data_IF_788970190749
#
_entry.id   IF_788970190749
#
_cell.length_a   1.000
_cell.length_b   1.000
_cell.length_c   1.000
_cell.angle_alpha   90.00
_cell.angle_beta   90.00
_cell.angle_gamma   90.00
#
_symmetry.space_group_name_H-M   'P 1'
#
loop_
_entity.id
_entity.type
_entity.pdbx_description
1 polymer ?
#
# COMPACT_ATOMS: atom_id res chain seq x y z
N UNK A 1 -46.99 60.87 -3.78
CA UNK A 1 -45.67 61.01 -3.13
C UNK A 1 -45.31 59.57 -2.40
N UNK A 2 -44.58 58.44 -2.29
CA UNK A 2 -44.53 57.33 -2.20
C UNK A 2 -42.90 57.72 -1.75
N UNK A 3 -43.42 56.87 -0.32
CA UNK A 3 -41.96 56.80 0.64
C UNK A 3 -41.22 55.66 0.40
N UNK A 4 -40.13 54.96 -0.56
CA UNK A 4 -39.46 54.15 -0.74
C UNK A 4 -38.75 53.91 1.01
N UNK A 5 -39.08 52.89 1.52
CA UNK A 5 -38.48 51.86 2.60
C UNK A 5 -37.78 51.42 2.30
N UNK A 6 -36.11 51.81 2.77
CA UNK A 6 -34.76 50.95 2.62
C UNK A 6 -34.64 49.89 3.56
N UNK A 7 -35.05 48.86 3.03
CA UNK A 7 -34.70 47.63 4.00
C UNK A 7 -33.18 47.69 4.25
N UNK A 8 -32.83 47.66 5.29
CA UNK A 8 -31.56 47.37 6.25
C UNK A 8 -30.86 45.80 6.67
N UNK A 9 -30.35 45.05 6.02
CA UNK A 9 -30.61 43.56 6.09
C UNK A 9 -29.74 43.77 7.28
N UNK A 10 -30.40 42.25 8.41
CA UNK A 10 -29.99 42.00 9.59
C UNK A 10 -28.61 41.65 9.75
N UNK A 11 -27.96 42.18 10.78
CA UNK A 11 -26.59 41.69 11.31
C UNK A 11 -26.26 40.08 11.69
N UNK A 12 -27.21 39.44 11.24
CA UNK A 12 -27.34 37.40 11.38
C UNK A 12 -26.86 36.61 10.65
N UNK A 13 -26.56 37.65 9.25
CA UNK A 13 -26.33 36.77 7.74
C UNK A 13 -24.50 36.67 8.03
N UNK A 14 -24.46 35.97 9.36
CA UNK A 14 -22.93 35.08 8.72
C UNK A 14 -22.82 34.44 7.99
N UNK A 15 -22.34 34.92 6.59
CA UNK A 15 -22.31 33.81 5.60
C UNK A 15 -21.16 33.34 6.15
N UNK A 16 -20.78 32.01 6.18
CA UNK A 16 -20.10 30.88 7.15
C UNK A 16 -19.00 31.14 5.69
N UNK A 17 -18.58 31.74 5.34
CA UNK A 17 -17.45 31.91 4.16
C UNK A 17 -16.28 30.57 4.47
N UNK A 18 -16.62 29.33 3.97
CA UNK A 18 -16.07 28.24 4.04
C UNK A 18 -14.99 28.12 3.07
N UNK A 19 -13.88 28.47 3.59
CA UNK A 19 -12.21 28.17 2.94
C UNK A 19 -11.66 29.48 2.28
N UNK A 20 -11.73 30.46 2.48
CA UNK A 20 -10.67 31.17 1.52
C UNK A 20 -9.44 30.66 1.75
N UNK A 21 -9.02 30.30 0.50
CA UNK A 21 -7.50 29.62 0.22
C UNK A 21 -6.70 30.48 0.46
N UNK A 22 -5.52 31.34 1.70
CA UNK A 22 -5.13 31.72 1.95
C UNK A 22 -3.22 32.46 1.10
N UNK A 23 -3.40 31.77 0.27
CA UNK A 23 -2.56 31.78 -0.96
C UNK A 23 -2.73 31.10 -2.21
N UNK A 24 -2.58 32.14 -3.28
CA UNK A 24 -2.45 31.34 -4.62
C UNK A 24 -1.49 30.78 -5.11
N UNK A 25 -0.71 30.39 -4.10
CA UNK A 25 0.36 29.38 -3.95
C UNK A 25 -0.24 27.67 -3.96
N UNK A 26 -1.24 27.42 -2.99
CA UNK A 26 -2.22 27.00 -2.81
C UNK A 26 -2.75 26.15 -3.35
N UNK A 27 -3.19 26.88 -4.38
CA UNK A 27 -4.63 26.91 -5.59
C UNK A 27 -3.63 26.42 -6.57
N UNK A 28 -2.17 26.77 -6.60
CA UNK A 28 -1.52 26.11 -7.96
C UNK A 28 -1.12 24.92 -7.41
N UNK A 29 -0.33 24.83 -6.03
CA UNK A 29 0.83 23.16 -5.67
C UNK A 29 -0.36 22.43 -5.16
N UNK A 30 -1.17 22.84 -4.85
CA UNK A 30 -2.27 21.99 -3.81
C UNK A 30 -1.82 20.98 -3.05
N UNK A 31 -0.95 21.19 -2.27
CA UNK A 31 -0.32 20.86 -0.81
C UNK A 31 -1.12 19.23 -0.90
N UNK A 32 -2.18 18.75 -0.45
CA UNK A 32 -3.10 18.11 0.46
C UNK A 32 -3.41 17.11 -0.88
N UNK A 33 -2.57 17.22 -2.71
CA UNK A 33 -3.17 16.32 -3.45
C UNK A 33 -1.46 15.75 -3.62
N UNK A 34 -0.51 15.43 -2.97
CA UNK A 34 0.93 14.98 -2.97
C UNK A 34 0.72 13.66 -2.97
N UNK A 35 0.71 12.77 -4.37
CA UNK A 35 0.71 11.28 -4.14
C UNK A 35 2.32 10.58 -3.70
N UNK A 36 2.22 10.47 -2.91
CA UNK A 36 3.05 9.36 -2.44
C UNK A 36 3.24 7.99 -3.31
N UNK A 37 3.72 7.79 -4.09
CA UNK A 37 4.26 6.67 -4.70
C UNK A 37 5.79 6.22 -4.87
N UNK A 38 5.64 4.54 -4.39
CA UNK A 38 7.11 4.48 -4.57
C UNK A 38 7.85 4.33 -5.89
N UNK A 39 8.81 4.82 -5.97
CA UNK A 39 9.40 4.20 -7.30
C UNK A 39 9.37 2.65 -7.95
N UNK A 40 9.43 1.80 -6.98
CA UNK A 40 9.47 0.40 -7.02
C UNK A 40 7.75 0.05 -7.64
N UNK A 41 6.63 0.53 -6.61
CA UNK A 41 5.50 0.58 -7.38
C UNK A 41 5.05 0.59 -8.95
N UNK A 42 6.22 1.88 -9.48
CA UNK A 42 5.55 2.68 -10.52
C UNK A 42 5.97 1.80 -11.78
N UNK A 43 7.63 1.19 -11.86
CA UNK A 43 8.26 0.57 -12.17
C UNK A 43 7.95 -1.27 -12.37
N UNK A 44 7.70 -1.79 -11.41
CA UNK A 44 6.97 -3.27 -11.24
C UNK A 44 5.94 -3.63 -11.09
N UNK A 45 4.91 -2.88 -10.40
CA UNK A 45 3.65 -3.14 -9.97
C UNK A 45 2.68 -2.60 -11.00
N UNK A 46 2.60 -1.52 -11.47
CA UNK A 46 1.44 -0.59 -12.55
C UNK A 46 1.66 -1.91 -13.69
N UNK A 47 2.40 -2.34 -14.55
CA UNK A 47 2.71 -2.60 -15.83
C UNK A 47 1.72 -4.60 -15.37
N UNK A 48 1.54 -4.75 -13.86
CA UNK A 48 1.38 -5.98 -13.39
C UNK A 48 -0.55 -5.85 -13.32
N UNK A 49 -0.65 -4.68 -12.49
CA UNK A 49 -2.14 -4.49 -12.26
C UNK A 49 -2.70 -3.56 -13.79
N UNK A 50 -4.26 -3.85 -13.86
CA UNK A 50 -5.18 -3.06 -14.84
C UNK A 50 -5.11 -1.55 -14.28
N UNK A 51 -5.10 -0.58 -15.28
CA UNK A 51 -5.17 0.98 -14.54
C UNK A 51 -6.29 1.06 -13.25
N UNK A 52 -7.05 0.73 -13.58
CA UNK A 52 -8.11 1.08 -12.38
C UNK A 52 -7.62 0.05 -11.53
N UNK A 53 -6.95 -0.99 -11.08
CA UNK A 53 -6.90 -1.44 -9.19
C UNK A 53 -5.68 -0.71 -9.05
N UNK A 54 -4.54 -0.34 -10.08
CA UNK A 54 -3.46 0.83 -9.91
C UNK A 54 -3.70 1.93 -9.06
N UNK A 55 -4.55 2.98 -10.09
CA UNK A 55 -5.62 3.98 -9.16
C UNK A 55 -5.97 3.41 -7.87
N UNK A 56 -7.09 2.39 -7.59
CA UNK A 56 -7.25 2.37 -6.69
C UNK A 56 -6.48 2.04 -5.47
N UNK A 57 -5.22 1.43 -5.87
CA UNK A 57 -4.11 0.79 -4.63
C UNK A 57 -3.55 2.21 -4.43
N UNK A 58 -3.36 3.27 -4.88
CA UNK A 58 -2.84 4.42 -4.79
C UNK A 58 -4.02 5.32 -3.59
N UNK A 59 -5.19 5.45 -3.92
CA UNK A 59 -6.05 6.49 -3.73
C UNK A 59 -6.27 5.48 -2.03
N UNK A 60 -6.36 4.16 -1.81
CA UNK A 60 -6.29 3.12 -0.69
C UNK A 60 -4.70 3.85 0.17
N UNK A 61 -3.48 3.79 -0.36
CA UNK A 61 -2.29 4.34 0.11
C UNK A 61 -2.29 5.35 0.79
N UNK A 62 -2.94 6.23 -0.21
CA UNK A 62 -3.07 8.10 0.48
C UNK A 62 -4.02 8.08 1.55
N UNK A 63 -5.12 7.21 1.24
CA UNK A 63 -5.93 7.43 2.59
C UNK A 63 -5.52 7.14 4.11
N UNK A 64 -4.76 5.64 3.55
CA UNK A 64 -3.93 4.69 4.99
C UNK A 64 -2.67 6.16 5.63
N UNK A 65 -2.06 6.31 4.64
CA UNK A 65 -1.14 7.67 4.54
C UNK A 65 -2.07 8.76 5.53
N UNK A 66 -3.32 9.65 5.59
CA UNK A 66 -3.19 10.49 6.12
C UNK A 66 -3.30 10.41 7.67
N UNK A 67 -3.63 9.09 7.35
CA UNK A 67 -4.19 8.77 9.23
C UNK A 67 -2.80 8.39 9.77
N UNK A 68 -1.87 7.94 9.46
CA UNK A 68 -0.63 7.85 9.89
C UNK A 68 -0.83 6.05 10.43
N UNK A 69 -1.68 5.13 9.46
CA UNK A 69 -1.79 3.52 9.98
C UNK A 69 -1.31 2.46 8.89
N UNK A 70 -1.05 1.52 9.13
CA UNK A 70 -1.04 0.53 7.84
C UNK A 70 -2.07 -0.22 7.36
N UNK A 71 -3.36 -0.09 8.46
CA UNK A 71 -4.60 -0.27 8.13
C UNK A 71 -5.82 1.04 7.98
N UNK A 72 -6.57 1.20 7.00
CA UNK A 72 -7.34 2.35 7.01
C UNK A 72 -9.03 2.04 6.72
N UNK A 73 -9.52 2.25 7.41
CA UNK A 73 -11.59 2.39 7.02
C UNK A 73 -11.30 3.71 5.87
N UNK A 74 -11.25 3.11 4.62
CA UNK A 74 -12.60 4.05 4.04
C UNK A 74 -13.84 3.09 3.06
N UNK A 75 -14.77 3.83 3.10
CA UNK A 75 -15.85 3.77 2.13
C UNK A 75 -15.76 3.42 0.85
N UNK A 76 -16.72 2.75 0.08
CA UNK A 76 -16.42 2.08 -1.33
C UNK A 76 -16.86 3.84 -1.93
N UNK A 77 -17.85 4.06 -1.36
CA UNK A 77 -18.18 5.97 -1.83
C UNK A 77 -17.20 6.89 -1.84
N UNK A 78 -16.38 7.27 -0.83
CA UNK A 78 -14.51 7.56 -0.57
C UNK A 78 -13.75 6.78 -1.84
N UNK A 79 -13.59 5.98 -1.82
CA UNK A 79 -12.86 5.49 -2.95
C UNK A 79 -13.26 5.79 -4.26
N UNK A 80 -14.55 5.32 -4.63
CA UNK A 80 -15.23 6.32 -5.92
C UNK A 80 -15.15 7.49 -6.05
N UNK A 81 -14.90 8.44 -4.87
CA UNK A 81 -15.10 9.78 -5.13
C UNK A 81 -13.19 10.17 -5.08
N UNK A 82 -12.89 9.70 -4.52
CA UNK A 82 -10.82 9.65 -4.69
C UNK A 82 -10.38 9.50 -6.29
N UNK A 83 -11.06 8.14 -6.64
CA UNK A 83 -10.17 7.45 -8.08
C UNK A 83 -11.14 8.36 -9.23
N UNK A 84 -12.54 8.62 -9.01
CA UNK A 84 -13.36 9.70 -9.80
C UNK A 84 -13.88 8.38 -10.80
N UNK A 85 -14.20 6.75 -10.11
CA UNK A 85 -14.54 5.83 -10.97
C UNK A 85 -15.63 5.25 -9.84
N UNK A 86 -16.55 4.97 -10.83
CA UNK A 86 -18.18 4.29 -9.99
C UNK A 86 -17.81 3.05 -9.51
N UNK A 87 -19.01 2.81 -8.59
CA UNK A 87 -18.56 1.59 -7.51
C UNK A 87 -18.37 0.28 -8.40
N UNK A 88 -19.33 0.18 -9.40
CA UNK A 88 -19.49 -1.05 -10.01
C UNK A 88 -18.25 -1.70 -10.64
N UNK A 89 -17.06 -0.61 -10.94
CA UNK A 89 -16.22 -0.81 -11.64
C UNK A 89 -14.60 -0.80 -10.46
N UNK A 90 -14.96 -0.34 -9.23
CA UNK A 90 -14.49 -0.64 -8.36
C UNK A 90 -14.45 -2.07 -7.99
N UNK A 91 -15.43 -2.69 -7.90
CA UNK A 91 -16.27 -3.88 -7.25
C UNK A 91 -15.48 -4.69 -8.42
N UNK A 92 -15.62 -4.73 -9.48
CA UNK A 92 -15.31 -5.51 -10.71
C UNK A 92 -13.19 -5.73 -10.66
N UNK A 93 -12.64 -4.66 -10.47
CA UNK A 93 -11.04 -4.35 -10.58
C UNK A 93 -10.18 -5.27 -8.78
N UNK A 94 -11.34 -5.01 -8.12
CA UNK A 94 -11.03 -5.52 -6.71
C UNK A 94 -11.52 -7.26 -6.56
N UNK A 95 -11.79 -7.69 -7.75
CA UNK A 95 -11.37 -9.14 -8.12
C UNK A 95 -10.78 -9.16 -8.80
N UNK A 96 -9.96 -9.01 -9.33
CA UNK A 96 -8.74 -8.96 -10.57
C UNK A 96 -7.78 -10.26 -9.50
N UNK A 97 -7.16 -10.93 -10.05
CA UNK A 97 -5.87 -11.92 -9.46
C UNK A 97 -4.96 -11.27 -8.40
N UNK A 98 -4.28 -10.12 -9.25
CA UNK A 98 -3.58 -9.14 -8.50
C UNK A 98 -3.23 -8.62 -7.26
N UNK A 99 -4.81 -8.21 -6.62
CA UNK A 99 -5.24 -7.27 -6.07
C UNK A 99 -5.02 -7.94 -4.80
N UNK A 100 -5.03 -9.01 -3.98
CA UNK A 100 -4.54 -9.57 -2.58
C UNK A 100 -3.07 -9.64 -2.77
N UNK A 101 -2.42 -9.41 -3.40
CA UNK A 101 -0.68 -8.87 -3.37
C UNK A 101 -0.48 -7.61 -2.97
N UNK A 102 -1.57 -6.38 -2.65
CA UNK A 102 -1.54 -5.35 -2.78
C UNK A 102 -3.11 -4.70 -1.60
N UNK A 103 -3.82 -5.25 -1.57
CA UNK A 103 -4.98 -4.89 -0.83
C UNK A 103 -5.30 -6.67 -0.37
N UNK A 104 -4.83 -7.55 0.90
CA UNK A 104 -4.60 -8.70 1.20
C UNK A 104 -5.90 -8.69 1.84
N UNK A 105 -6.73 -7.80 2.59
CA UNK A 105 -8.13 -8.16 3.59
C UNK A 105 -9.00 -7.01 3.23
N UNK A 106 -9.98 -7.44 2.64
CA UNK A 106 -11.44 -6.33 2.38
C UNK A 106 -12.10 -7.17 3.44
N UNK A 107 -12.99 -6.40 4.34
CA UNK A 107 -13.62 -6.36 5.13
C UNK A 107 -14.97 -6.11 4.89
N UNK A 108 -15.90 -6.51 4.90
CA UNK A 108 -17.71 -5.84 4.54
C UNK A 108 -18.33 -5.84 5.69
N UNK A 109 -18.32 -4.63 6.30
CA UNK A 109 -19.15 -4.78 7.51
C UNK A 109 -20.63 -4.93 7.49
N UNK A 110 -21.47 -5.52 8.31
CA UNK A 110 -22.57 -5.60 8.27
C UNK A 110 -22.96 -4.23 8.75
N UNK A 111 -24.32 -3.66 7.86
CA UNK A 111 -25.55 -3.44 8.01
C UNK A 111 -25.44 -2.65 9.48
N UNK A 112 -25.40 -1.44 10.30
CA UNK A 112 -25.85 -0.97 11.15
C UNK A 112 -27.54 -0.34 11.35
N UNK A 113 -28.14 -0.92 11.98
CA UNK A 113 -29.86 0.05 12.28
C UNK A 113 -29.46 1.35 12.66
N UNK A 114 -29.92 2.48 11.42
CA UNK A 114 -30.14 3.88 11.43
C UNK A 114 -31.30 4.22 12.58
N UNK A 115 -31.36 5.03 13.67
CA UNK A 115 -32.70 5.14 14.18
C UNK A 115 -33.33 5.98 13.90
N UNK A 116 -32.50 7.15 13.59
CA UNK A 116 -32.98 8.37 12.88
C UNK A 116 -33.67 8.22 11.56
N UNK A 117 -32.89 7.35 10.44
CA UNK A 117 -33.73 6.86 9.29
C UNK A 117 -34.76 5.89 9.67
N UNK A 118 -34.80 5.27 10.65
CA UNK A 118 -35.45 3.77 10.51
C UNK A 118 -35.08 2.94 9.65
N UNK A 119 -33.94 2.99 9.16
CA UNK A 119 -33.39 2.04 7.99
C UNK A 119 -32.15 1.36 8.56
N UNK A 120 -31.99 0.55 8.01
CA UNK A 120 -30.44 -0.36 7.79
C UNK A 120 -29.49 0.65 6.83
N UNK A 121 -28.43 0.96 7.20
CA UNK A 121 -27.35 1.63 6.95
C UNK A 121 -25.98 0.27 6.64
N UNK A 122 -25.77 0.67 5.41
CA UNK A 122 -24.57 -0.11 5.20
C UNK A 122 -22.72 0.50 5.87
N UNK A 123 -22.32 -0.51 6.80
CA UNK A 123 -21.25 0.69 6.79
C UNK A 123 -20.29 0.04 5.75
N UNK A 124 -19.36 1.01 6.10
CA UNK A 124 -17.95 1.17 5.15
C UNK A 124 -16.98 -0.31 4.70
N UNK A 125 -16.60 -0.66 3.90
CA UNK A 125 -15.74 -1.61 3.93
C UNK A 125 -14.38 -1.50 4.61
N UNK A 126 -13.57 -2.20 5.17
CA UNK A 126 -12.15 -2.03 5.92
C UNK A 126 -11.75 -2.44 4.63
N UNK A 127 -10.13 -1.98 4.25
CA UNK A 127 -9.41 -2.44 3.65
C UNK A 127 -7.97 -2.28 4.24
N UNK A 128 -7.47 -3.58 4.22
CA UNK A 128 -5.77 -3.61 4.45
C UNK A 128 -5.09 -3.36 3.23
N UNK A 129 -3.98 -2.40 3.43
CA UNK A 129 -3.39 -2.35 2.37
C UNK A 129 -1.92 -1.99 2.88
N UNK A 130 -0.87 -2.07 2.01
CA UNK A 130 0.30 -2.27 1.87
C UNK A 130 0.72 -1.31 2.03
N UNK A 131 1.05 -0.35 2.67
CA UNK A 131 1.88 1.04 2.52
C UNK A 131 3.03 1.52 1.86
N UNK A 132 3.94 0.16 2.02
CA UNK A 132 4.98 -0.76 1.05
C UNK A 132 5.15 -0.96 0.00
N UNK A 133 4.44 -1.38 -1.00
CA UNK A 133 4.37 -2.57 -2.02
C UNK A 133 5.26 -3.63 -1.38
N UNK A 134 4.58 -4.66 -1.54
CA UNK A 134 5.79 -5.80 -1.43
C UNK A 134 6.24 -5.91 -2.37
N UNK A 135 7.35 -7.50 -2.26
CA UNK A 135 8.25 -7.59 -3.32
C UNK A 135 7.60 -8.35 -4.76
N UNK A 136 7.40 -8.42 -5.66
CA UNK A 136 6.86 -9.15 -6.96
C UNK A 136 7.11 -10.02 -6.97
N UNK A 137 6.14 -10.63 -7.44
CA UNK A 137 6.44 -12.58 -7.52
C UNK A 137 7.79 -12.83 -7.88
N UNK A 138 8.04 -12.20 -9.20
CA UNK A 138 9.25 -12.40 -10.04
C UNK A 138 10.64 -12.42 -8.83
N UNK A 139 10.18 -11.00 -8.16
CA UNK A 139 11.31 -10.73 -7.28
C UNK A 139 11.64 -11.34 -5.92
N UNK A 140 10.65 -12.57 -5.61
CA UNK A 140 10.43 -12.97 -4.58
C UNK A 140 11.26 -14.21 -5.23
N UNK A 141 10.67 -14.92 -6.14
CA UNK A 141 11.67 -16.02 -6.60
C UNK A 141 13.10 -15.89 -6.81
N UNK A 142 13.60 -14.73 -7.42
CA UNK A 142 15.00 -14.31 -7.45
C UNK A 142 15.70 -14.32 -6.39
N UNK A 143 15.16 -13.80 -5.40
CA UNK A 143 15.09 -13.51 -3.88
C UNK A 143 16.17 -15.23 -3.29
N UNK A 144 14.63 -16.04 -3.52
CA UNK A 144 15.07 -17.09 -2.77
C UNK A 144 15.94 -17.82 -4.05
N UNK A 145 15.66 -17.35 -5.50
CA UNK A 145 16.96 -18.08 -6.21
C UNK A 145 18.51 -18.01 -5.90
N UNK A 146 18.26 -16.62 -5.51
CA UNK A 146 19.87 -16.18 -5.57
C UNK A 146 20.45 -16.67 -3.71
N UNK A 147 19.74 -16.27 -2.61
CA UNK A 147 19.59 -17.16 -1.33
C UNK A 147 20.44 -18.71 -1.58
N UNK A 148 19.66 -19.65 -2.15
CA UNK A 148 19.64 -20.47 -2.58
C UNK A 148 21.14 -20.75 -3.52
N UNK A 149 21.65 -20.27 -4.57
CA UNK A 149 22.89 -20.01 -5.28
C UNK A 149 24.04 -19.59 -4.87
N UNK A 150 23.94 -18.35 -3.82
CA UNK A 150 24.91 -17.97 -2.85
C UNK A 150 25.57 -18.78 -1.80
N UNK A 151 25.01 -20.45 -2.09
CA UNK A 151 25.79 -21.26 -1.03
C UNK A 151 25.33 -21.45 0.38
N UNK A 152 23.97 -20.37 0.34
CA UNK A 152 23.35 -20.33 1.62
C UNK A 152 23.13 -21.97 2.46
N UNK A 153 23.75 -22.27 3.33
CA UNK A 153 23.89 -23.79 4.12
C UNK A 153 23.22 -23.08 4.73
N UNK A 154 22.75 -23.94 5.77
CA UNK A 154 21.66 -23.96 6.85
C UNK A 154 22.16 -22.62 8.04
N UNK A 155 23.34 -22.11 7.86
CA UNK A 155 24.70 -21.47 8.65
C UNK A 155 23.76 -19.75 8.51
N UNK A 156 22.98 -19.38 9.63
CA UNK A 156 22.74 -18.17 9.76
C UNK A 156 23.55 -16.87 9.02
N UNK A 157 25.00 -17.14 9.52
CA UNK A 157 26.10 -15.99 9.12
C UNK A 157 26.16 -16.28 7.26
N UNK A 158 26.12 -17.15 6.80
CA UNK A 158 26.17 -17.21 5.32
C UNK A 158 24.59 -16.43 4.70
N UNK A 159 23.34 -16.69 5.82
CA UNK A 159 22.27 -15.85 4.82
C UNK A 159 22.31 -14.37 5.21
N UNK A 160 22.95 -13.95 6.36
CA UNK A 160 22.94 -12.25 6.66
C UNK A 160 24.34 -11.73 6.09
N UNK A 161 25.41 -12.80 5.20
CA UNK A 161 26.35 -12.29 4.21
C UNK A 161 25.87 -11.82 2.76
N UNK A 162 25.23 -13.00 2.73
CA UNK A 162 23.98 -12.65 1.30
C UNK A 162 22.94 -12.03 1.44
N UNK A 163 22.06 -11.36 2.20
CA UNK A 163 21.43 -9.96 2.43
C UNK A 163 21.88 -8.99 2.35
N UNK A 164 23.21 -8.83 3.39
CA UNK A 164 23.90 -7.79 3.60
C UNK A 164 24.85 -7.21 2.06
N UNK A 165 25.20 -8.45 1.14
CA UNK A 165 25.56 -7.53 0.13
C UNK A 165 24.64 -7.49 -0.82
N UNK A 166 23.51 -8.01 -0.72
CA UNK A 166 22.14 -6.73 -1.82
C UNK A 166 22.07 -5.59 -1.08
N UNK A 167 21.59 -5.16 0.14
CA UNK A 167 21.86 -4.35 0.95
C UNK A 167 23.09 -3.15 0.30
N UNK A 168 24.11 -3.54 0.27
CA UNK A 168 25.42 -3.02 0.00
C UNK A 168 25.33 -2.62 -1.68
N UNK A 169 24.56 -2.86 -2.40
CA UNK A 169 24.30 -2.36 -3.73
C UNK A 169 23.19 -1.71 -4.05
N UNK A 170 23.70 -0.50 -4.89
CA UNK A 170 21.65 0.32 -5.44
C UNK A 170 20.76 -0.48 -5.34
N UNK A 171 19.98 0.29 -5.08
CA UNK A 171 18.57 -0.54 -5.10
C UNK A 171 18.12 -1.12 -6.79
N UNK A 172 18.36 -0.16 -7.98
CA UNK A 172 18.32 -0.81 -8.91
C UNK A 172 19.39 -2.07 -9.11
N UNK A 173 20.32 -1.90 -8.86
CA UNK A 173 21.19 -3.28 -9.15
C UNK A 173 21.07 -4.14 -7.70
N UNK A 174 20.72 -4.51 -6.80
CA UNK A 174 19.87 -5.44 -6.29
C UNK A 174 19.04 -6.20 -7.35
N UNK A 175 18.22 -5.49 -7.68
CA UNK A 175 17.26 -5.58 -8.33
C UNK A 175 17.24 -6.24 -9.53
N UNK A 176 18.06 -6.06 -10.40
CA UNK A 176 18.67 -6.59 -11.20
C UNK A 176 19.54 -8.25 -10.79
N UNK A 177 20.15 -7.79 -10.32
CA UNK A 177 20.53 -9.51 -9.37
C UNK A 177 19.48 -10.27 -8.98
N UNK A 178 18.43 -9.70 -8.04
CA UNK A 178 17.45 -11.02 -8.67
C UNK A 178 16.64 -11.21 -9.47
N UNK A 179 16.26 -10.31 -10.78
CA UNK A 179 15.93 -10.73 -11.91
C UNK A 179 16.85 -11.66 -12.67
N UNK A 180 18.46 -11.66 -12.67
CA UNK A 180 19.08 -12.53 -12.91
C UNK A 180 18.38 -14.24 -12.40
N UNK A 181 18.30 -13.93 -11.26
CA UNK A 181 18.01 -15.26 -10.38
C UNK A 181 16.42 -15.89 -10.41
N UNK A 182 15.54 -15.20 -11.58
CA UNK A 182 14.27 -15.39 -11.15
C UNK A 182 14.31 -16.54 -12.15
N UNK A 183 13.69 -17.97 -11.58
CA UNK A 183 13.06 -18.71 -13.00
C UNK A 183 12.19 -18.43 -13.74
N UNK A 184 12.12 -18.91 -14.73
CA UNK A 184 11.22 -18.80 -15.87
C UNK A 184 9.76 -18.99 -15.54
N UNK A 185 8.94 -19.25 -14.70
CA UNK A 185 7.93 -19.11 -13.54
C UNK A 185 8.25 -18.49 -12.41
N UNK A 186 7.13 -18.00 -11.90
CA UNK A 186 7.01 -17.17 -10.42
C UNK A 186 6.80 -18.51 -9.61
N UNK A 187 7.39 -18.66 -8.62
CA UNK A 187 7.59 -19.68 -7.44
C UNK A 187 6.34 -19.42 -6.47
N UNK A 188 5.63 -18.08 -6.55
CA UNK A 188 5.04 -17.39 -5.27
C UNK A 188 3.83 -17.24 -5.83
N UNK A 189 2.40 -17.54 -5.46
CA UNK A 189 0.90 -16.94 -5.94
C UNK A 189 0.79 -15.73 -4.69
N UNK A 190 1.40 -15.80 -3.51
CA UNK A 190 0.92 -14.67 -2.31
C UNK A 190 1.69 -14.12 -2.07
N UNK A 191 1.65 -12.79 -1.57
CA UNK A 191 2.61 -11.99 -0.65
C UNK A 191 3.26 -12.94 0.36
N UNK A 192 4.92 -13.02 0.16
CA UNK A 192 5.35 -14.02 1.70
C UNK A 192 6.51 -12.82 1.93
N UNK A 193 6.08 -13.02 3.63
CA UNK A 193 7.56 -12.11 4.58
C UNK A 193 9.00 -12.72 4.10
N UNK A 194 9.72 -12.13 3.93
CA UNK A 194 10.88 -11.77 3.84
C UNK A 194 11.79 -13.14 4.54
N UNK A 195 11.53 -13.06 5.66
CA UNK A 195 11.68 -14.15 6.82
C UNK A 195 11.21 -15.50 6.75
N UNK A 196 9.84 -15.87 5.48
CA UNK A 196 9.36 -17.02 4.68
C UNK A 196 9.68 -17.47 3.82
N UNK A 197 10.35 -16.45 2.89
CA UNK A 197 11.33 -16.83 1.74
C UNK A 197 12.97 -17.06 2.06
N UNK A 198 13.60 -17.05 3.15
CA UNK A 198 14.60 -17.29 3.52
C UNK A 198 13.70 -18.63 3.76
N UNK A 199 12.98 -19.14 4.86
CA UNK A 199 13.17 -20.62 5.54
C UNK A 199 13.17 -21.20 4.35
N UNK A 200 12.13 -21.25 3.64
CA UNK A 200 11.79 -21.46 2.19
C UNK A 200 13.52 -21.94 1.34
N UNK A 201 14.47 -20.93 1.28
CA UNK A 201 14.94 -20.98 0.34
C UNK A 201 16.24 -22.34 1.36
N UNK A 202 16.39 -21.41 2.35
CA UNK A 202 17.48 -22.18 2.86
C UNK A 202 17.73 -23.79 3.73
N UNK A 203 15.91 -23.98 4.48
CA UNK A 203 15.84 -24.95 4.90
C UNK A 203 15.44 -24.63 6.15
N UNK A 204 16.30 -23.63 7.21
CA UNK A 204 16.23 -22.46 8.05
C UNK A 204 14.77 -22.67 8.91
N UNK A 205 14.89 -22.80 10.01
CA UNK A 205 13.51 -22.41 10.23
C UNK A 205 13.97 -21.13 11.60
N UNK A 206 13.44 -20.25 11.44
CA UNK A 206 13.81 -18.88 12.27
C UNK A 206 12.82 -18.75 13.11
N UNK A 207 11.94 -19.14 13.06
CA UNK A 207 10.94 -19.16 14.93
C UNK A 207 11.32 -20.67 15.62
N UNK A 208 12.48 -21.51 15.42
CA UNK A 208 13.16 -22.27 15.96
C UNK A 208 14.23 -21.69 16.79
N UNK A 209 15.09 -20.73 15.81
CA UNK A 209 16.32 -20.45 16.47
C UNK A 209 16.10 -19.59 17.77
N UNK A 210 16.89 -19.23 18.53
CA UNK A 210 16.89 -18.52 19.84
C UNK A 210 17.30 -16.55 19.43
N UNK A 211 15.99 -16.01 19.86
CA UNK A 211 15.85 -14.05 19.89
C UNK A 211 17.20 -13.78 19.83
N UNK A 212 18.36 -13.94 20.71
CA UNK A 212 19.31 -13.50 19.89
C UNK A 212 19.97 -13.48 19.05
N UNK A 213 19.96 -14.52 17.92
CA UNK A 213 19.98 -14.84 16.87
C UNK A 213 19.23 -14.08 15.82
N UNK A 214 18.06 -14.51 15.92
CA UNK A 214 16.67 -14.06 14.82
C UNK A 214 16.72 -12.70 14.77
N UNK A 215 16.45 -11.89 15.98
CA UNK A 215 16.46 -10.12 15.75
C UNK A 215 17.59 -9.45 14.71
N UNK A 216 18.77 -9.99 15.05
CA UNK A 216 19.51 -9.29 14.28
C UNK A 216 18.44 -9.67 12.66
N UNK A 217 18.78 -10.91 12.06
CA UNK A 217 18.21 -11.06 10.88
C UNK A 217 17.26 -10.39 10.45
N UNK A 218 16.11 -10.62 11.42
CA UNK A 218 14.87 -10.03 10.98
C UNK A 218 14.55 -8.52 11.05
N UNK A 219 15.56 -8.01 11.59
CA UNK A 219 15.95 -6.20 11.13
C UNK A 219 16.02 -6.31 9.82
N UNK A 220 17.58 -6.96 9.65
CA UNK A 220 18.05 -6.96 8.24
C UNK A 220 17.07 -7.49 7.07
N UNK A 221 16.05 -8.08 7.68
CA UNK A 221 15.18 -8.36 6.42
C UNK A 221 14.15 -6.87 6.25
N UNK A 222 13.62 -6.44 7.29
CA UNK A 222 13.23 -5.25 7.70
C UNK A 222 14.11 -4.48 6.76
N UNK A 223 15.16 -4.07 7.00
CA UNK A 223 15.66 -3.26 6.30
C UNK A 223 16.22 -3.86 4.77
N UNK A 224 16.04 -4.63 4.31
CA UNK A 224 16.22 -5.68 3.11
C UNK A 224 14.79 -5.08 2.16
N UNK A 225 13.48 -5.44 2.67
CA UNK A 225 12.38 -4.80 2.14
C UNK A 225 12.77 -3.33 2.21
N UNK A 226 12.70 -2.32 2.86
CA UNK A 226 12.16 -1.65 2.23
C UNK A 226 13.59 -0.51 1.33
N UNK A 227 14.69 -1.21 1.22
CA UNK A 227 15.81 -0.89 0.73
C UNK A 227 15.02 -1.28 -1.23
N UNK A 228 14.63 -2.21 -0.83
CA UNK A 228 14.17 -2.94 -2.26
C UNK A 228 12.99 -2.26 -2.76
N UNK A 229 11.83 -2.05 -2.26
CA UNK A 229 10.71 -1.07 -2.14
C UNK A 229 10.60 0.26 -2.36
#
# INVERSE_FOLDING_TARGET
MAATTLHQPSPEEIATVTGLSLNEYEEIVKPHRQLLISDYFINYWVSRLNPTLAWIVVALQQACWRVDADTCTISQAQICHEVGINRATITRSLKAPMRHWLIPNITYNQSTFNYQKRAFQPLPAQYTVYLSPPLTPEHLTGLSGYLKASGSTTKLSAISEAIQYLMDQPTRKALEILEAHTASHPLFNDPLPLATIVELATGVRLNHLPSSQTTPLKRQLAALQSHLT
#
